data_IF_638809682750
#
_entry.id   IF_638809682750
#
_cell.length_a   1.000
_cell.length_b   1.000
_cell.length_c   1.000
_cell.angle_alpha   90.00
_cell.angle_beta   90.00
_cell.angle_gamma   90.00
#
_symmetry.space_group_name_H-M   'P 1'
#
loop_
_entity.id
_entity.type
_entity.pdbx_description
1 polymer ?
#
# COMPACT_ATOMS: atom_id res chain seq x y z
N UNK A 1 -8.57 -13.45 1.16
CA UNK A 1 -7.14 -13.69 1.40
C UNK A 1 -6.21 -12.91 -0.03
N UNK A 2 -7.15 -13.23 -1.38
CA UNK A 2 -6.78 -12.43 -2.35
C UNK A 2 -6.69 -11.11 -2.04
N UNK A 3 -6.98 -10.34 -1.79
CA UNK A 3 -7.67 -8.84 -1.61
C UNK A 3 -6.67 -8.51 -0.64
N UNK A 4 -6.40 -8.91 0.87
CA UNK A 4 -6.00 -8.68 1.92
C UNK A 4 -3.99 -8.68 1.15
N UNK A 5 -3.55 -9.26 0.20
CA UNK A 5 -1.84 -9.24 0.03
C UNK A 5 -2.05 -7.99 -0.68
N UNK A 6 -2.93 -7.20 -1.66
CA UNK A 6 -2.26 -5.67 -1.72
C UNK A 6 -2.31 -4.97 -0.59
N UNK A 7 -3.38 -4.88 0.07
CA UNK A 7 -3.82 -3.89 1.17
C UNK A 7 -2.41 -4.30 2.40
N UNK A 8 -1.77 -5.64 2.45
CA UNK A 8 -0.51 -5.53 2.96
C UNK A 8 0.47 -4.97 2.67
N UNK A 9 1.01 -4.65 1.14
CA UNK A 9 1.62 -4.09 0.73
C UNK A 9 1.97 -2.79 0.44
N UNK A 10 0.59 -2.15 0.65
CA UNK A 10 0.31 -0.96 0.53
C UNK A 10 0.71 -0.27 1.86
N UNK A 11 0.10 -1.25 3.30
CA UNK A 11 0.15 -0.70 4.29
C UNK A 11 2.16 -0.88 4.61
N UNK A 12 2.67 -1.79 3.97
CA UNK A 12 4.00 -1.71 4.10
C UNK A 12 5.14 -0.66 3.80
N UNK A 13 4.03 0.04 1.90
CA UNK A 13 4.32 1.24 1.72
C UNK A 13 4.80 2.69 2.75
N UNK A 14 3.33 2.64 3.46
CA UNK A 14 3.32 3.70 4.46
C UNK A 14 4.20 3.87 5.20
N UNK A 15 3.77 2.73 6.15
CA UNK A 15 5.18 1.96 7.25
C UNK A 15 6.59 2.45 6.58
N UNK A 16 7.13 1.92 5.41
CA UNK A 16 8.27 2.14 5.35
C UNK A 16 8.72 3.92 5.02
N UNK A 17 7.47 4.49 4.45
CA UNK A 17 8.08 5.89 4.22
C UNK A 17 8.00 6.99 5.69
N UNK A 18 6.50 6.24 6.30
CA UNK A 18 6.55 6.57 7.93
C UNK A 18 7.39 7.06 8.64
N UNK A 19 8.49 5.29 8.18
CA UNK A 19 9.58 5.15 9.52
C UNK A 19 10.85 6.19 9.23
N UNK A 20 10.83 6.41 8.20
CA UNK A 20 11.80 7.45 7.19
C UNK A 20 11.22 9.48 7.73
N UNK A 21 10.01 9.60 8.58
CA UNK A 21 9.49 10.66 8.81
C UNK A 21 8.85 11.22 7.32
N UNK A 22 8.48 10.44 6.29
CA UNK A 22 7.48 11.30 5.14
C UNK A 22 6.31 10.44 5.34
N UNK A 23 5.46 11.07 5.03
CA UNK A 23 3.77 10.81 4.80
C UNK A 23 3.39 10.62 3.43
N UNK A 24 3.86 9.29 3.02
CA UNK A 24 3.34 8.96 1.57
C UNK A 24 2.09 9.11 1.21
N UNK A 25 1.10 10.00 1.31
CA UNK A 25 -0.64 9.72 0.74
C UNK A 25 -0.69 9.18 -0.63
N UNK A 26 0.65 9.48 -1.62
CA UNK A 26 0.62 9.08 -3.11
C UNK A 26 0.48 7.67 -2.98
N UNK A 27 0.06 6.69 -2.09
CA UNK A 27 0.69 5.43 -2.29
C UNK A 27 -0.74 4.79 -3.10
N UNK A 28 -1.99 5.75 -2.99
CA UNK A 28 -3.25 5.60 -3.86
C UNK A 28 -2.64 5.88 -5.71
N UNK A 29 -2.39 6.14 -5.86
CA UNK A 29 -1.61 7.14 -6.97
C UNK A 29 -0.58 5.58 -7.74
N UNK A 30 0.62 5.61 -6.46
CA UNK A 30 1.05 4.61 -6.88
C UNK A 30 1.14 3.45 -7.51
N UNK A 31 -0.20 2.89 -6.16
CA UNK A 31 -0.76 1.75 -6.62
C UNK A 31 -1.76 1.33 -7.82
N UNK A 32 -2.36 2.54 -8.48
CA UNK A 32 -2.98 2.82 -9.60
C UNK A 32 -2.08 3.01 -10.88
N UNK A 33 -0.99 3.66 -10.91
CA UNK A 33 0.18 3.49 -11.90
C UNK A 33 0.43 1.85 -12.14
N UNK A 34 1.18 1.35 -10.67
CA UNK A 34 1.31 0.08 -11.10
C UNK A 34 0.18 -0.88 -11.74
N UNK A 35 -1.40 -1.10 -11.49
CA UNK A 35 -2.64 -1.40 -11.98
C UNK A 35 -2.53 -1.31 -13.45
N UNK A 36 -2.17 -0.20 -13.59
CA UNK A 36 -2.02 0.08 -15.08
C UNK A 36 -1.12 0.19 -16.18
N UNK A 37 0.41 -0.36 -15.09
CA UNK A 37 1.32 -1.35 -16.35
C UNK A 37 0.98 -2.50 -16.46
N UNK A 38 0.81 -2.97 -15.27
CA UNK A 38 0.46 -4.53 -15.05
C UNK A 38 -0.69 -4.94 -16.09
N UNK A 39 -1.78 -4.19 -16.06
CA UNK A 39 -2.81 -4.57 -17.25
C UNK A 39 -2.30 -4.31 -18.46
N UNK A 40 -1.92 -3.11 -18.54
CA UNK A 40 -1.70 -3.00 -19.98
C UNK A 40 -0.81 -3.91 -20.64
N UNK A 41 0.50 -3.72 -20.03
CA UNK A 41 1.77 -4.80 -20.70
C UNK A 41 0.58 -6.92 -20.84
N UNK A 42 -0.04 -6.98 -19.86
CA UNK A 42 -0.62 -8.06 -19.85
C UNK A 42 -2.31 -8.36 -20.71
N UNK A 43 -2.64 -7.13 -21.30
CA UNK A 43 -3.22 -7.49 -22.17
C UNK A 43 -3.25 -6.42 -23.69
N UNK A 44 -1.97 -5.82 -23.60
CA UNK A 44 -2.00 -5.25 -24.77
C UNK A 44 -0.50 -5.64 -25.45
N UNK A 45 0.35 -5.97 -24.49
CA UNK A 45 1.53 -6.33 -25.31
C UNK A 45 1.85 -8.56 -24.87
N UNK A 46 0.49 -8.89 -24.11
CA UNK A 46 0.41 -10.08 -24.17
C UNK A 46 1.72 -10.70 -23.16
N UNK A 47 2.28 -10.13 -22.45
CA UNK A 47 3.04 -10.04 -21.44
C UNK A 47 3.21 -11.43 -20.39
N UNK A 48 3.50 -12.09 -19.93
CA UNK A 48 3.49 -13.07 -18.75
C UNK A 48 2.98 -12.56 -17.29
N UNK A 49 3.24 -13.02 -16.24
CA UNK A 49 2.58 -12.32 -14.93
C UNK A 49 3.91 -12.16 -14.39
N UNK A 50 5.18 -12.62 -14.75
CA UNK A 50 6.61 -11.82 -13.98
C UNK A 50 6.88 -10.26 -14.54
N UNK A 51 7.24 -10.35 -16.25
CA UNK A 51 7.42 -8.96 -16.55
C UNK A 51 6.59 -7.81 -16.31
N UNK A 52 4.93 -8.41 -16.72
CA UNK A 52 4.27 -7.50 -15.87
C UNK A 52 4.15 -7.06 -14.31
N UNK A 53 4.39 -7.86 -13.60
CA UNK A 53 4.64 -7.34 -12.05
C UNK A 53 5.98 -6.38 -11.97
N UNK A 54 7.07 -6.88 -12.92
CA UNK A 54 8.13 -5.99 -12.80
C UNK A 54 7.95 -4.49 -13.22
N UNK A 55 7.05 -4.69 -14.25
CA UNK A 55 6.52 -3.12 -15.12
C UNK A 55 5.76 -2.33 -13.93
N UNK A 56 4.84 -3.11 -13.15
CA UNK A 56 4.09 -2.53 -12.09
C UNK A 56 4.66 -1.90 -10.39
N UNK A 57 6.43 -2.11 -11.18
CA UNK A 57 7.06 -2.02 -9.99
C UNK A 57 7.68 -0.65 -10.25
N UNK A 58 8.12 -0.51 -11.31
CA UNK A 58 8.78 0.90 -12.06
C UNK A 58 8.00 1.47 -11.95
N UNK A 59 6.87 1.41 -12.55
CA UNK A 59 5.50 2.29 -12.94
C UNK A 59 5.17 2.76 -10.96
N UNK A 60 4.93 2.38 -9.82
CA UNK A 60 4.89 2.55 -8.75
C UNK A 60 6.32 3.27 -8.15
N UNK A 61 7.42 2.60 -8.28
CA UNK A 61 8.53 3.30 -8.25
C UNK A 61 8.60 5.20 -8.94
N UNK A 62 8.32 5.07 -10.36
CA UNK A 62 8.69 6.08 -11.10
C UNK A 62 7.80 7.19 -10.41
N UNK A 63 6.58 7.07 -10.42
CA UNK A 63 5.45 7.82 -9.73
C UNK A 63 5.87 8.41 -8.09
N UNK A 64 6.23 7.20 -7.44
CA UNK A 64 7.17 7.85 -6.13
C UNK A 64 8.62 8.54 -6.21
N UNK A 65 8.93 8.43 -7.25
CA UNK A 65 10.56 9.20 -7.11
C UNK A 65 10.35 10.60 -7.70
N UNK A 66 8.84 10.76 -8.78
CA UNK A 66 8.17 12.09 -8.97
C UNK A 66 8.11 13.00 -7.73
N UNK A 67 7.47 12.38 -6.73
CA UNK A 67 7.25 13.18 -5.81
C UNK A 67 8.36 12.87 -4.98
N UNK A 68 8.99 12.08 -4.56
CA UNK A 68 10.72 12.50 -3.64
C UNK A 68 11.45 13.87 -4.66
N UNK A 69 11.20 13.64 -6.12
CA UNK A 69 12.23 14.76 -6.31
C UNK A 69 11.18 16.16 -5.94
N UNK A 70 10.15 16.24 -6.25
CA UNK A 70 9.29 17.41 -5.95
C UNK A 70 9.68 17.68 -4.38
N UNK A 71 9.95 16.86 -3.89
CA UNK A 71 10.56 17.00 -2.24
C UNK A 71 11.54 17.53 -2.12
N UNK A 72 12.51 16.60 -2.58
CA UNK A 72 13.94 17.07 -2.26
C UNK A 72 14.46 18.21 -2.67
N UNK A 73 14.06 18.48 -4.16
CA UNK A 73 14.51 19.85 -4.84
C UNK A 73 14.49 21.07 -4.45
N UNK A 74 12.69 20.66 -5.21
CA UNK A 74 11.63 22.22 -5.15
C UNK A 74 10.87 22.28 -3.47
N UNK A 75 11.62 21.73 -2.41
CA UNK A 75 10.80 21.19 -1.21
C UNK A 75 9.17 21.48 -1.03
N UNK A 76 9.00 20.92 -2.10
CA UNK A 76 7.01 20.87 -2.01
C UNK A 76 6.61 19.86 -1.04
N UNK A 77 5.37 20.11 -0.39
CA UNK A 77 4.79 19.49 0.30
C UNK A 77 4.72 17.64 -0.06
N UNK A 78 5.09 17.00 0.34
CA UNK A 78 5.06 15.89 -0.30
C UNK A 78 3.17 14.87 -0.42
N UNK A 79 2.45 15.73 0.64
CA UNK A 79 1.03 15.53 0.99
C UNK A 79 0.41 15.56 -0.55
N UNK A 80 0.62 17.04 -0.61
CA UNK A 80 -0.19 18.07 -1.73
C UNK A 80 0.32 17.61 -2.99
N UNK A 81 1.66 17.25 -3.09
CA UNK A 81 2.03 16.70 -5.16
C UNK A 81 1.47 15.44 -4.97
N UNK A 82 1.84 14.06 -3.84
CA UNK A 82 0.77 12.74 -3.63
C UNK A 82 -1.24 12.70 -3.64
N UNK A 83 -1.66 13.80 -3.37
CA UNK A 83 -2.72 14.11 -3.67
C UNK A 83 -3.10 14.45 -5.29
N UNK A 84 -2.26 15.53 -5.44
CA UNK A 84 -2.18 15.66 -6.98
C UNK A 84 -1.88 14.53 -7.79
N UNK A 85 -0.76 13.84 -7.77
CA UNK A 85 -0.53 12.85 -8.88
C UNK A 85 -1.53 11.48 -8.82
N UNK A 86 -2.35 11.44 -7.48
CA UNK A 86 -3.10 10.33 -7.59
C UNK A 86 -4.03 10.28 -8.33
N UNK A 87 -4.80 11.51 -8.75
CA UNK A 87 -5.91 12.01 -9.87
C UNK A 87 -5.11 12.03 -11.23
N UNK A 88 -3.85 12.07 -11.30
CA UNK A 88 -3.28 12.40 -12.62
C UNK A 88 -3.06 11.05 -13.08
N UNK A 89 -2.62 10.27 -12.39
CA UNK A 89 -2.25 8.65 -12.02
C UNK A 89 -4.13 7.84 -12.79
N UNK A 90 -5.00 8.36 -11.89
CA UNK A 90 -6.33 7.85 -12.13
C UNK A 90 -6.58 7.99 -13.45
N UNK A 91 -7.03 9.45 -14.11
CA UNK A 91 -6.84 9.98 -15.25
C UNK A 91 -6.39 9.31 -16.15
N UNK A 92 -5.12 9.07 -16.30
CA UNK A 92 -3.96 8.94 -17.05
C UNK A 92 -4.20 7.60 -17.35
N UNK A 93 -4.35 6.63 -16.34
CA UNK A 93 -4.87 5.16 -16.52
C UNK A 93 -6.16 4.92 -17.09
N UNK A 94 -7.16 5.82 -17.04
CA UNK A 94 -8.27 5.53 -17.14
C UNK A 94 -8.56 6.00 -18.71
N UNK A 95 -7.86 6.49 -19.72
CA UNK A 95 -7.34 6.99 -21.11
C UNK A 95 -6.36 5.60 -21.34
N UNK A 96 -5.59 5.21 -20.82
CA UNK A 96 -4.48 4.15 -21.43
C UNK A 96 -5.48 2.61 -21.49
N UNK A 97 -6.07 2.23 -20.35
CA UNK A 97 -6.38 1.34 -20.30
C UNK A 97 -8.10 1.34 -21.12
N UNK A 98 -8.68 2.62 -21.80
CA UNK A 98 -9.80 2.12 -22.39
C UNK A 98 -9.45 1.60 -23.91
N UNK A 99 -8.69 1.92 -24.56
CA UNK A 99 -7.66 1.29 -25.42
C UNK A 99 -7.80 -0.89 -24.97
N UNK A 100 -7.65 -1.22 -23.97
CA UNK A 100 -8.04 -3.14 -23.90
C UNK A 100 -9.03 -3.02 -23.06
N UNK A 101 -10.55 -1.59 -23.53
CA UNK A 101 -11.76 -2.05 -22.77
C UNK A 101 -12.66 -3.07 -23.42
N UNK A 102 -13.15 -3.52 -22.88
CA UNK A 102 -14.12 -4.53 -23.44
C UNK A 102 -15.39 -3.25 -24.02
N UNK A 103 -15.57 -3.86 -25.31
CA UNK A 103 -16.62 -3.02 -25.89
C UNK A 103 -17.99 -2.98 -25.31
N UNK A 104 -18.82 -4.07 -24.57
CA UNK A 104 -19.76 -3.67 -24.20
C UNK A 104 -20.09 -2.89 -23.19
N UNK A 105 -18.72 -3.06 -21.82
CA UNK A 105 -19.08 -2.81 -20.31
C UNK A 105 -17.71 -1.74 -20.37
N UNK A 106 -17.79 -0.73 -19.46
CA UNK A 106 -16.71 -0.20 -18.63
C UNK A 106 -15.43 -0.88 -18.40
N UNK A 107 -15.21 -1.96 -18.22
CA UNK A 107 -14.17 -2.84 -17.56
C UNK A 107 -12.73 -3.27 -18.53
N UNK A 108 -11.49 -3.37 -18.35
CA UNK A 108 -11.11 -3.91 -18.96
C UNK A 108 -11.33 -5.44 -19.26
N UNK A 109 -10.73 -6.11 -20.48
CA UNK A 109 -10.76 -6.78 -21.06
C UNK A 109 -10.97 -8.29 -19.74
N UNK A 110 -11.33 -9.60 -19.95
CA UNK A 110 -10.68 -10.85 -18.84
C UNK A 110 -9.43 -10.97 -19.07
N UNK A 111 -8.26 -10.94 -18.23
CA UNK A 111 -7.23 -11.51 -17.87
C UNK A 111 -7.11 -13.47 -18.44
N UNK A 112 -8.07 -13.86 -17.73
CA UNK A 112 -8.25 -15.29 -18.38
C UNK A 112 -8.62 -16.00 -19.17
N UNK A 113 -9.37 -14.92 -20.26
CA UNK A 113 -9.38 -14.87 -21.42
C UNK A 113 -8.57 -14.63 -22.29
N UNK A 114 -7.75 -13.56 -22.06
CA UNK A 114 -7.02 -13.13 -23.67
C UNK A 114 -5.45 -13.32 -23.28
N UNK A 115 -5.56 -13.49 -22.26
CA UNK A 115 -4.09 -13.73 -21.70
C UNK A 115 -3.80 -14.35 -20.56
N UNK A 116 -4.24 -15.89 -20.50
CA UNK A 116 -3.95 -17.10 -19.45
C UNK A 116 -2.50 -16.87 -18.66
N UNK A 117 -1.26 -16.66 -19.74
CA UNK A 117 -0.10 -17.04 -19.29
C UNK A 117 -0.10 -15.75 -17.99
N UNK A 118 -0.26 -14.47 -17.63
CA UNK A 118 -0.28 -13.20 -16.72
C UNK A 118 -0.66 -13.55 -15.54
N UNK A 119 -1.43 -14.47 -15.76
CA UNK A 119 -2.54 -14.69 -14.28
C UNK A 119 -1.07 -14.85 -13.35
N UNK A 120 -1.05 -15.13 -12.12
CA UNK A 120 -0.54 -15.61 -11.09
C UNK A 120 -0.28 -17.25 -10.85
N UNK A 121 0.75 -18.05 -10.72
CA UNK A 121 0.41 -19.47 -10.99
C UNK A 121 0.41 -19.42 -8.92
N UNK A 122 -0.53 -20.91 -9.11
CA UNK A 122 -0.82 -21.56 -8.08
C UNK A 122 0.36 -22.10 -7.17
N UNK A 123 1.34 -22.12 -7.48
CA UNK A 123 2.12 -23.41 -7.21
C UNK A 123 1.87 -24.64 -6.21
N UNK A 124 0.88 -24.92 -6.53
CA UNK A 124 -0.18 -25.96 -5.82
C UNK A 124 -0.56 -25.65 -4.91
N UNK A 125 -0.63 -24.35 -4.08
CA UNK A 125 -0.93 -23.68 -2.91
C UNK A 125 -2.58 -24.18 -2.75
N UNK A 126 -3.03 -24.26 -4.09
CA UNK A 126 -4.72 -24.71 -4.11
C UNK A 126 -5.17 -25.72 -3.36
N UNK A 127 -4.31 -26.42 -3.60
CA UNK A 127 -4.12 -28.06 -2.70
C UNK A 127 -4.86 -27.59 -1.34
N UNK A 128 -3.84 -26.77 -0.95
CA UNK A 128 -4.16 -27.18 0.44
C UNK A 128 -5.65 -26.01 1.10
N UNK A 129 -5.98 -25.06 -0.10
CA UNK A 129 -7.24 -24.31 0.24
C UNK A 129 -8.27 -24.72 -0.39
N UNK A 130 -8.63 -26.13 -0.31
CA UNK A 130 -10.05 -26.70 -0.97
C UNK A 130 -10.05 -26.19 -2.58
N UNK A 131 -8.81 -26.21 -3.02
CA UNK A 131 -8.84 -26.12 -4.90
C UNK A 131 -9.08 -24.96 -5.15
N UNK A 132 -9.00 -23.42 -4.42
CA UNK A 132 -9.70 -22.50 -4.24
C UNK A 132 -8.05 -21.92 -5.26
N UNK A 133 -8.31 -21.71 -7.14
CA UNK A 133 -7.81 -20.81 -8.02
C UNK A 133 -7.34 -19.52 -7.39
N UNK A 134 -7.52 -18.46 -6.76
CA UNK A 134 -7.43 -17.58 -6.24
C UNK A 134 -6.31 -17.40 -5.25
N UNK A 135 -5.58 -18.31 -4.82
CA UNK A 135 -4.60 -18.78 -3.90
C UNK A 135 -3.48 -19.04 -4.67
N UNK A 136 -2.88 -17.86 -5.22
CA UNK A 136 -1.71 -18.13 -6.00
C UNK A 136 -0.44 -17.84 -4.90
N UNK A 137 0.85 -17.24 -5.47
CA UNK A 137 1.90 -16.74 -5.01
C UNK A 137 2.18 -15.32 -4.51
N UNK A 138 1.06 -14.73 -4.67
CA UNK A 138 1.05 -13.73 -3.99
C UNK A 138 0.90 -13.47 -2.78
N UNK A 139 0.59 -14.73 -1.83
CA UNK A 139 0.85 -15.12 -0.38
C UNK A 139 2.00 -14.52 0.10
N UNK A 140 2.89 -16.22 -0.43
CA UNK A 140 4.21 -16.22 0.26
C UNK A 140 4.96 -14.72 -0.37
N UNK A 141 4.70 -14.61 -1.41
CA UNK A 141 5.71 -13.08 -1.67
C UNK A 141 4.96 -11.63 -1.16
N UNK A 142 3.90 -11.50 -0.65
CA UNK A 142 3.77 -10.79 0.44
C UNK A 142 4.29 -10.58 1.48
N UNK A 143 4.48 -12.01 2.41
CA UNK A 143 5.33 -12.21 3.34
C UNK A 143 6.11 -12.17 3.52
N UNK A 144 6.75 -12.74 2.17
CA UNK A 144 8.81 -12.35 1.85
C UNK A 144 9.15 -10.98 1.63
N UNK A 145 7.98 -9.97 1.06
CA UNK A 145 8.19 -8.09 1.21
C UNK A 145 8.07 -8.01 2.52
N UNK A 146 7.75 -8.24 3.12
CA UNK A 146 7.07 -7.74 4.59
C UNK A 146 8.58 -8.06 5.36
N UNK A 147 9.03 -8.98 5.03
CA UNK A 147 10.46 -9.49 5.93
C UNK A 147 11.59 -8.52 5.44
N UNK A 148 10.97 -8.55 3.87
CA UNK A 148 12.26 -7.73 3.70
C UNK A 148 12.40 -6.54 4.06
N UNK A 149 11.61 -5.43 4.04
CA UNK A 149 10.98 -4.24 4.81
C UNK A 149 11.58 -3.79 6.09
N UNK A 150 11.34 -5.42 7.29
CA UNK A 150 11.75 -5.46 8.23
C UNK A 150 13.02 -5.52 8.46
N UNK A 151 13.99 -6.57 7.31
CA UNK A 151 15.20 -6.64 7.74
C UNK A 151 15.88 -5.11 6.64
N UNK A 152 15.43 -4.62 5.67
CA UNK A 152 16.27 -3.20 5.37
C UNK A 152 15.90 -2.17 5.82
N UNK A 153 14.97 -1.89 7.33
CA UNK A 153 14.52 -0.97 8.09
C UNK A 153 15.36 -0.82 9.58
N UNK A 154 16.06 -2.76 9.68
CA UNK A 154 16.25 -2.70 11.04
C UNK A 154 17.82 -3.54 11.33
N UNK A 155 17.97 -4.10 9.72
CA UNK A 155 19.66 -4.41 9.54
C UNK A 155 20.40 -3.63 8.84
N UNK A 156 20.26 -2.89 8.22
CA UNK A 156 21.02 -2.60 6.61
C UNK A 156 21.46 -1.01 6.74
N UNK A 157 22.66 -0.99 6.59
CA UNK A 157 23.19 0.67 6.50
C UNK A 157 22.12 1.83 6.12
N UNK A 158 21.46 1.54 4.91
CA UNK A 158 20.59 2.32 3.94
C UNK A 158 19.24 2.38 5.08
N UNK A 159 18.83 1.12 5.85
CA UNK A 159 17.92 1.17 6.69
C UNK A 159 17.95 2.45 7.79
N UNK A 160 19.40 2.89 8.06
CA UNK A 160 19.71 3.32 9.27
C UNK A 160 19.64 5.16 8.39
N UNK A 161 20.39 5.22 7.33
CA UNK A 161 20.33 6.10 6.66
C UNK A 161 19.04 7.00 6.95
N UNK A 162 18.52 6.34 6.41
CA UNK A 162 17.25 6.68 5.92
C UNK A 162 16.28 6.77 7.35
N UNK A 163 16.10 6.04 8.38
CA UNK A 163 15.72 6.84 9.73
C UNK A 163 16.67 8.15 10.60
N UNK A 164 17.52 8.01 10.30
CA UNK A 164 18.62 9.05 10.55
C UNK A 164 18.22 10.47 9.62
N UNK A 165 18.13 10.74 8.89
CA UNK A 165 17.43 11.63 7.90
C UNK A 165 15.76 11.60 8.12
N UNK A 166 15.13 11.21 8.28
CA UNK A 166 13.87 11.09 9.28
C UNK A 166 13.73 12.46 10.12
N UNK A 167 14.33 11.71 11.16
CA UNK A 167 14.67 11.99 12.42
C UNK A 167 15.33 13.63 12.58
N UNK A 168 16.55 14.25 12.25
CA UNK A 168 16.91 14.96 11.48
C UNK A 168 17.51 15.63 10.50
N UNK A 169 17.00 16.01 9.21
CA UNK A 169 17.65 16.13 8.24
C UNK A 169 19.13 16.83 8.36
N UNK A 170 19.10 17.99 9.04
CA UNK A 170 20.29 18.88 9.40
C UNK A 170 21.45 18.23 10.35
N UNK A 171 21.02 17.47 11.11
CA UNK A 171 22.21 16.45 11.54
C UNK A 171 22.54 15.20 11.15
N UNK A 172 21.83 14.79 9.81
CA UNK A 172 22.35 13.54 8.87
C UNK A 172 22.85 14.18 8.07
N UNK A 173 22.77 14.86 7.69
CA UNK A 173 23.82 16.07 6.26
C UNK A 173 24.95 16.30 6.86
N UNK A 174 25.12 16.79 8.13
CA UNK A 174 26.43 17.34 8.97
C UNK A 174 27.00 15.71 8.90
N UNK A 175 26.37 14.35 9.01
CA UNK A 175 27.28 13.38 9.29
C UNK A 175 27.38 12.51 7.96
N UNK A 176 27.28 13.58 6.90
CA UNK A 176 27.64 12.87 5.78
C UNK A 176 26.93 12.19 4.92
N UNK A 177 25.89 12.16 5.30
CA UNK A 177 24.40 11.08 4.94
C UNK A 177 23.78 12.50 3.54
N UNK A 178 23.49 11.27 2.24
CA UNK A 178 22.78 12.24 1.33
C UNK A 178 21.45 12.44 1.44
N UNK A 179 20.95 13.52 2.04
CA UNK A 179 19.98 13.79 3.02
C UNK A 179 18.72 13.48 1.31
N UNK A 180 18.86 14.41 0.10
CA UNK A 180 17.80 13.86 -0.50
C UNK A 180 17.73 13.00 -1.43
N UNK A 181 18.96 12.17 -1.92
CA UNK A 181 19.20 10.64 -2.20
C UNK A 181 18.33 10.22 -1.13
N UNK A 182 18.09 9.85 -0.07
CA UNK A 182 17.52 9.49 0.76
C UNK A 182 15.80 9.35 1.13
N UNK A 183 15.36 10.84 0.68
CA UNK A 183 13.78 11.19 0.70
C UNK A 183 13.81 10.60 -0.78
N UNK A 184 14.27 10.74 -1.53
CA UNK A 184 13.22 9.72 -3.27
C UNK A 184 13.37 8.64 -3.03
N UNK A 185 14.71 8.30 -2.60
CA UNK A 185 14.89 6.53 -2.35
C UNK A 185 13.48 6.09 -1.42
N UNK A 186 13.38 6.69 -0.53
CA UNK A 186 12.55 6.24 0.35
C UNK A 186 10.78 6.79 -0.36
N UNK A 187 10.53 7.83 -0.97
CA UNK A 187 9.12 7.11 -1.65
C UNK A 187 9.07 6.65 -3.08
N UNK A 188 10.18 6.41 -3.44
CA UNK A 188 10.60 5.24 -4.79
C UNK A 188 10.17 3.81 -4.54
N UNK A 189 10.90 3.44 -3.07
CA UNK A 189 11.02 2.19 -2.35
C UNK A 189 9.04 1.90 -2.31
N UNK A 190 8.78 2.84 -1.39
CA UNK A 190 7.45 3.28 -1.14
C UNK A 190 6.18 2.60 -2.26
N UNK A 191 6.47 3.65 -3.33
CA UNK A 191 6.16 3.76 -4.90
C UNK A 191 6.19 1.78 -5.12
N UNK A 192 7.26 1.48 -5.10
CA UNK A 192 7.55 0.18 -5.44
C UNK A 192 6.62 -1.11 -4.92
N UNK A 193 6.42 -0.55 -3.64
CA UNK A 193 5.77 -1.85 -2.70
C UNK A 193 3.94 -1.34 -3.02
N UNK A 194 3.80 -0.34 -3.62
CA UNK A 194 2.31 -0.22 -4.09
C UNK A 194 2.13 -0.25 -5.32
N UNK A 195 2.84 -0.63 -6.60
CA UNK A 195 2.81 -1.03 -7.52
C UNK A 195 2.67 -2.36 -7.76
N UNK A 196 3.98 -3.00 -6.46
CA UNK A 196 3.70 -4.28 -6.83
C UNK A 196 2.54 -5.03 -5.93
N UNK A 197 1.78 -4.12 -5.27
CA UNK A 197 0.01 -4.74 -4.46
C UNK A 197 -0.80 -4.69 -5.22
N UNK A 198 -0.72 -3.60 -6.47
CA UNK A 198 -1.73 -3.58 -7.67
C UNK A 198 -1.50 -4.75 -8.92
N UNK A 199 -0.51 -5.07 -8.92
CA UNK A 199 -0.35 -6.53 -10.10
C UNK A 199 -0.43 -7.74 -9.21
N UNK A 200 -0.22 -7.86 -8.11
CA UNK A 200 -0.80 -8.89 -6.81
C UNK A 200 -2.42 -9.11 -6.91
N UNK A 201 -3.01 -7.61 -7.68
CA UNK A 201 -4.64 -7.76 -7.26
C UNK A 201 -5.00 -8.09 -8.66
N UNK A 202 -4.82 -7.38 -9.65
CA UNK A 202 -5.48 -7.56 -10.75
C UNK A 202 -4.58 -8.43 -11.79
N UNK A 203 -3.50 -9.46 -11.39
CA UNK A 203 -3.01 -10.88 -12.36
C UNK A 203 -2.91 -11.51 -11.56
N UNK A 204 -4.74 -11.81 -10.29
CA UNK A 204 -5.15 -12.75 -9.94
C UNK A 204 -6.70 -13.17 -10.94
N UNK A 205 -6.56 -12.13 -11.82
CA UNK A 205 -7.85 -12.18 -12.56
C UNK A 205 -9.02 -11.86 -11.74
N UNK A 206 -8.98 -11.99 -10.69
CA UNK A 206 -10.48 -11.73 -9.04
C UNK A 206 -11.00 -10.17 -9.93
N UNK A 207 -10.04 -9.19 -10.00
CA UNK A 207 -10.84 -7.97 -10.33
C UNK A 207 -10.36 -7.39 -11.59
N UNK A 208 -11.30 -6.54 -12.47
CA UNK A 208 -10.96 -6.04 -13.73
C UNK A 208 -10.50 -4.03 -13.06
N UNK A 209 -10.13 -3.61 -13.83
CA UNK A 209 -10.14 -1.99 -13.97
C UNK A 209 -11.46 -1.33 -14.58
N UNK A 210 -12.24 -0.69 -13.68
CA UNK A 210 -13.16 0.35 -14.55
C UNK A 210 -12.96 1.41 -15.22
N UNK A 211 -12.47 1.52 -16.34
CA UNK A 211 -11.99 2.50 -17.24
C UNK A 211 -12.93 4.06 -16.94
N UNK A 212 -14.04 3.80 -16.45
CA UNK A 212 -14.50 5.15 -16.02
C UNK A 212 -15.01 5.59 -14.73
N UNK A 213 -14.29 5.04 -13.65
CA UNK A 213 -14.65 5.01 -12.13
C UNK A 213 -14.18 6.67 -12.17
N UNK A 214 -14.59 7.47 -11.29
CA UNK A 214 -14.37 8.75 -10.80
C UNK A 214 -13.37 9.13 -9.52
N UNK A 215 -13.23 8.01 -8.76
CA UNK A 215 -12.50 7.71 -7.41
C UNK A 215 -11.51 6.88 -7.42
N UNK A 216 -9.88 7.60 -6.42
CA UNK A 216 -8.88 6.78 -6.30
C UNK A 216 -9.23 5.70 -5.73
N UNK A 217 -8.85 4.29 -5.73
CA UNK A 217 -9.47 3.14 -5.80
C UNK A 217 -8.81 2.95 -3.76
N UNK A 218 -9.53 2.63 -2.94
CA UNK A 218 -9.65 2.92 -1.38
C UNK A 218 -8.50 2.30 -0.90
N UNK A 219 -8.02 1.06 -1.36
CA UNK A 219 -6.69 0.22 -1.27
C UNK A 219 -5.58 1.00 -0.74
N UNK A 220 -5.16 2.49 -1.56
CA UNK A 220 -4.16 2.66 -0.67
C UNK A 220 -4.35 3.69 0.14
N UNK A 221 -5.39 4.30 0.45
CA UNK A 221 -5.72 4.76 1.69
C UNK A 221 -5.94 4.14 2.80
N UNK A 222 -6.68 2.42 2.92
CA UNK A 222 -6.96 1.78 3.57
C UNK A 222 -5.74 1.06 4.26
N UNK A 223 -4.63 1.25 3.14
CA UNK A 223 -3.53 0.97 3.81
C UNK A 223 -2.55 1.93 4.71
N UNK A 224 -2.77 2.82 4.80
CA UNK A 224 -2.69 4.30 5.87
C UNK A 224 -3.46 3.61 7.21
N UNK A 225 -4.22 2.97 7.12
CA UNK A 225 -5.00 2.62 7.91
C UNK A 225 -4.50 1.35 8.84
N UNK A 226 -4.20 0.18 7.75
CA UNK A 226 -3.33 -0.77 8.33
C UNK A 226 -2.48 -0.67 8.82
N UNK A 227 -1.31 0.31 8.42
CA UNK A 227 -0.02 0.50 8.47
C UNK A 227 -0.04 0.82 10.43
N UNK A 228 -1.00 1.82 10.83
CA UNK A 228 -1.27 2.73 12.37
C UNK A 228 -1.87 2.07 12.98
N UNK A 229 -2.70 0.95 12.85
CA UNK A 229 -3.28 -0.12 13.61
C UNK A 229 -2.18 -1.34 13.81
N UNK A 230 -1.52 -1.94 12.32
CA UNK A 230 -0.26 -2.39 12.62
C UNK A 230 0.62 -2.08 13.93
N UNK A 231 0.57 -0.89 14.47
CA UNK A 231 1.73 -0.02 15.05
C UNK A 231 2.86 0.08 14.46
N UNK A 232 2.74 0.34 13.11
CA UNK A 232 4.04 0.68 12.09
C UNK A 232 4.77 -0.17 12.56
N UNK A 233 4.73 -1.95 12.48
CA UNK A 233 5.48 -2.96 12.50
C UNK A 233 5.11 -3.39 11.13
N UNK A 234 6.23 -3.77 10.70
CA UNK A 234 5.81 -5.15 9.50
C UNK A 234 5.11 -6.17 9.34
N UNK A 235 5.39 -7.31 10.72
CA UNK A 235 4.55 -8.38 11.13
C UNK A 235 3.04 -7.85 11.81
N UNK A 236 2.82 -6.20 12.43
CA UNK A 236 1.76 -6.11 12.53
C UNK A 236 0.72 -5.46 11.90
N UNK A 237 1.58 -4.80 10.58
CA UNK A 237 0.84 -4.64 9.85
C UNK A 237 0.24 -5.83 8.60
N UNK A 238 1.15 -6.71 8.34
CA UNK A 238 -0.04 -8.04 8.12
C UNK A 238 -1.12 -8.63 8.81
N UNK A 239 -1.10 -8.43 10.11
CA UNK A 239 -2.34 -9.16 11.39
C UNK A 239 -3.38 -8.23 10.56
N UNK A 240 -3.28 -6.54 10.73
CA UNK A 240 -3.98 -5.33 10.90
C UNK A 240 -4.42 -5.44 9.52
N UNK A 241 -4.07 -5.43 8.40
CA UNK A 241 -4.44 -5.44 6.72
C UNK A 241 -5.26 -7.01 6.88
N UNK A 242 -5.07 -7.76 7.39
CA UNK A 242 -6.05 -9.18 6.77
C UNK A 242 -7.29 -9.13 7.58
N UNK A 243 -7.00 -8.13 8.98
CA UNK A 243 -8.53 -7.75 9.76
C UNK A 243 -9.24 -6.94 9.00
N UNK A 244 -8.79 -5.44 8.41
CA UNK A 244 -9.37 -4.79 8.10
C UNK A 244 -9.86 -5.12 6.63
N UNK A 245 -8.96 -6.08 5.50
CA UNK A 245 -10.16 -6.41 4.33
C UNK A 245 -10.61 -7.79 5.11
N UNK A 246 -11.06 -8.02 6.09
CA UNK A 246 -11.94 -9.10 6.33
C UNK A 246 -13.80 -8.71 7.21
N UNK A 247 -13.16 -7.25 7.18
CA UNK A 247 -14.19 -6.24 7.85
C UNK A 247 -14.84 -6.15 6.74
N UNK A 248 -14.12 -5.68 5.42
CA UNK A 248 -14.57 -4.85 4.22
C UNK A 248 -15.40 -5.81 3.66
N UNK A 249 -14.56 -6.79 3.07
CA UNK A 249 -15.05 -8.08 2.76
C UNK A 249 -16.58 -8.64 3.37
N UNK A 250 -16.57 -8.75 4.86
CA UNK A 250 -18.02 -8.59 5.45
C UNK A 250 -19.03 -8.00 5.30
N UNK A 251 -19.20 -7.20 4.63
CA UNK A 251 -19.79 -5.70 4.26
C UNK A 251 -20.51 -6.17 3.12
N UNK A 252 -20.18 -7.58 1.80
CA UNK A 252 -20.95 -8.18 0.77
C UNK A 252 -21.73 -8.74 1.62
N UNK A 253 -21.70 -9.38 2.54
CA UNK A 253 -22.76 -10.15 3.08
C UNK A 253 -24.04 -9.96 4.12
N UNK A 254 -23.55 -8.54 4.18
CA UNK A 254 -25.02 -7.73 4.68
C UNK A 254 -25.91 -7.67 4.19
N UNK A 255 -27.55 -7.74 4.76
CA UNK A 255 -28.61 -7.90 4.02
C UNK A 255 -28.59 -5.65 3.37
N UNK A 256 -28.86 -6.27 1.94
CA UNK A 256 -28.88 -4.83 1.42
C UNK A 256 -30.55 -4.42 1.73
N UNK A 257 -31.36 -5.33 1.94
CA UNK A 257 -32.41 -4.58 2.51
C UNK A 257 -32.74 -3.98 3.60
N UNK A 258 -31.62 -3.85 4.58
CA UNK A 258 -31.60 -3.15 5.54
C UNK A 258 -30.47 -2.34 5.56
N UNK A 259 -29.33 -2.33 5.49
CA UNK A 259 -28.44 -1.67 5.00
C UNK A 259 -27.45 -1.87 3.70
N UNK A 260 -27.24 -0.73 4.01
CA UNK A 260 -26.22 -0.32 2.32
C UNK A 260 -24.69 -0.86 2.78
N UNK A 261 -24.32 -1.44 1.36
CA UNK A 261 -23.55 -1.90 1.14
C UNK A 261 -22.11 -1.40 1.85
N UNK A 262 -22.33 -0.29 1.78
CA UNK A 262 -21.31 0.60 1.99
C UNK A 262 -20.75 1.04 4.10
N UNK A 263 -21.70 0.32 4.81
CA UNK A 263 -22.23 0.13 6.07
C UNK A 263 -20.11 -0.33 6.56
N UNK A 264 -20.21 -1.09 6.02
CA UNK A 264 -18.70 -1.77 6.20
C UNK A 264 -17.71 -1.24 5.92
N UNK A 265 -17.57 0.23 5.12
CA UNK A 265 -16.78 1.29 5.50
C UNK A 265 -16.61 1.85 6.33
N UNK A 266 -17.78 2.61 7.05
CA UNK A 266 -18.16 3.00 8.10
C UNK A 266 -17.52 2.48 9.22
N UNK A 267 -18.08 1.01 9.15
CA UNK A 267 -17.91 0.35 10.14
C UNK A 267 -15.61 0.26 10.32
N UNK A 268 -15.23 0.25 9.39
CA UNK A 268 -13.83 0.48 9.35
C UNK A 268 -13.41 1.25 9.54
N UNK A 269 -13.66 3.16 8.93
CA UNK A 269 -13.80 4.03 9.07
C UNK A 269 -13.41 4.02 10.90
N UNK A 270 -14.70 3.61 11.81
CA UNK A 270 -14.95 4.10 13.24
C UNK A 270 -13.71 2.93 13.73
N UNK A 271 -13.35 2.00 13.34
CA UNK A 271 -12.34 0.76 13.73
C UNK A 271 -10.96 1.90 14.05
N UNK A 272 -10.74 2.70 12.81
CA UNK A 272 -9.48 2.88 12.38
C UNK A 272 -9.41 4.16 13.11
N UNK A 273 -10.20 5.12 13.65
CA UNK A 273 -10.73 6.28 13.85
C UNK A 273 -10.37 5.90 15.73
N UNK A 274 -11.09 5.00 16.09
CA UNK A 274 -11.06 4.86 17.78
C UNK A 274 -9.60 4.18 17.70
N UNK A 275 -8.64 3.03 16.47
CA UNK A 275 -7.32 2.68 17.07
C UNK A 275 -6.36 4.12 17.08
N UNK A 276 -6.71 5.25 16.46
CA UNK A 276 -5.54 6.26 16.33
C UNK A 276 -5.63 6.47 17.78
N UNK A 277 -7.19 6.39 18.77
CA UNK A 277 -7.19 7.36 19.87
C UNK A 277 -6.40 6.31 20.87
N UNK A 278 -5.80 5.03 20.61
CA UNK A 278 -5.01 4.03 21.31
C UNK A 278 -3.80 4.33 21.89
N UNK A 279 -2.97 5.24 20.75
CA UNK A 279 -1.80 5.58 20.77
C UNK A 279 -1.64 6.95 21.66
N UNK A 280 -2.53 7.71 21.86
CA UNK A 280 -3.02 8.73 22.57
C UNK A 280 -3.40 8.48 23.93
N UNK A 281 -3.95 7.68 24.40
CA UNK A 281 -3.95 6.94 25.46
C UNK A 281 -3.30 5.99 26.12
N UNK A 282 -2.56 5.21 25.51
CA UNK A 282 -0.99 4.96 26.17
C UNK A 282 -0.04 5.93 26.14
N UNK A 283 0.12 6.78 25.52
CA UNK A 283 0.86 8.06 25.76
C UNK A 283 0.57 9.02 27.13
N UNK A 284 -1.01 8.90 27.20
CA UNK A 284 -1.22 10.13 28.45
C UNK A 284 -1.57 8.96 29.76
N UNK A 285 -1.88 8.11 29.29
CA UNK A 285 -1.66 7.09 30.39
C UNK A 285 -0.71 7.00 31.11
N UNK A 286 0.76 6.66 30.16
CA UNK A 286 1.79 6.55 30.61
C UNK A 286 2.43 8.03 31.64
N UNK A 287 2.48 9.16 30.83
CA UNK A 287 2.53 10.06 31.54
C UNK A 287 1.59 10.51 32.81
N UNK A 288 0.59 10.03 33.11
CA UNK A 288 -0.27 10.15 34.47
C UNK A 288 0.11 9.22 35.34
N UNK A 289 0.84 8.05 34.90
CA UNK A 289 1.58 6.87 35.63
C UNK A 289 3.25 7.21 36.10
N UNK A 290 3.60 8.05 35.73
CA UNK A 290 4.66 8.74 35.51
C UNK A 290 5.18 9.82 36.80
N UNK A 291 3.86 10.33 36.44
CA UNK A 291 3.46 11.98 37.61
C UNK A 291 2.80 11.52 38.85
N UNK A 292 2.42 10.06 39.06
CA UNK A 292 2.05 9.14 40.08
C UNK A 292 2.86 8.73 41.05
N UNK A 293 4.16 8.09 40.11
CA UNK A 293 5.17 7.89 40.92
C UNK A 293 6.00 8.82 41.19
N UNK A 294 6.14 9.81 40.56
CA UNK A 294 6.71 10.66 41.36
C UNK A 294 6.40 11.42 42.89
N UNK A 295 5.22 11.22 42.55
CA UNK A 295 4.69 12.17 43.83
C UNK A 295 4.75 11.02 44.91
N UNK A 296 4.39 10.12 44.95
CA UNK A 296 4.65 8.81 45.60
C UNK A 296 6.46 8.78 46.25
N UNK A 297 7.37 8.95 44.95
CA UNK A 297 9.24 9.43 45.74
C UNK A 297 9.16 10.40 47.09
N UNK A 298 8.66 11.76 46.56
CA UNK A 298 8.48 12.66 46.96
C UNK A 298 7.64 12.82 48.42
N UNK A 299 7.36 11.86 48.78
CA UNK A 299 6.10 12.07 49.82
C UNK A 299 7.09 10.34 51.07
N UNK A 300 7.99 10.02 50.55
CA UNK A 300 8.82 9.35 51.26
C UNK A 300 10.29 9.85 51.51
#
# INVERSE_FOLDING_TARGET
MAKSMPLILCSLSILFSYKVGLFNIGTAGQYVAGACASLYAALAWGWGWLPCMIFAIIAGALLGCITGLLKAYCNVNEVISGIMLNWIALYSTNTILSSVKETASPYTLYLDKVNPAALLPTLGLDGWFNGNDKVTIAIPLTILMAVLVWIILSKTKLGYELKATGNNKNAAKYAGMAQDRNIILTLMISGALAGLGASLLYQTGYMRWECTQSSVPSMGFNGIAAAFLGGLHPIGSIFSSFFIQHITDGGQYVNTNFYSSQISDVISSVIIYLCSFVLFIKLTLKKIIAKSGDKKEAKN
#
